data_IF_717209310613
#
_entry.id   IF_717209310613
#
_cell.length_a   1.000
_cell.length_b   1.000
_cell.length_c   1.000
_cell.angle_alpha   90.00
_cell.angle_beta   90.00
_cell.angle_gamma   90.00
#
_symmetry.space_group_name_H-M   'P 1'
#
loop_
_entity.id
_entity.type
_entity.pdbx_description
1 polymer ?
#
# COMPACT_ATOMS: atom_id res chain seq x y z
N UNK A 1 -12.02 -39.77 -26.71
CA UNK A 1 -11.11 -38.90 -27.91
C UNK A 1 -11.39 -37.68 -27.34
N UNK A 2 -10.63 -37.09 -26.67
CA UNK A 2 -10.63 -35.55 -26.31
C UNK A 2 -9.86 -34.71 -27.56
N UNK A 3 -10.35 -33.77 -27.86
CA UNK A 3 -9.39 -33.26 -29.10
C UNK A 3 -8.88 -32.32 -27.91
N UNK A 4 -7.69 -32.34 -27.63
CA UNK A 4 -6.99 -31.26 -26.70
C UNK A 4 -6.01 -30.78 -27.31
N UNK A 5 -6.24 -29.39 -27.89
CA UNK A 5 -4.92 -28.91 -28.87
C UNK A 5 -5.00 -27.48 -29.35
N UNK A 6 -5.78 -26.79 -28.85
CA UNK A 6 -6.61 -25.69 -29.13
C UNK A 6 -6.03 -24.97 -27.85
N UNK A 7 -5.91 -25.56 -26.27
CA UNK A 7 -5.63 -24.64 -25.15
C UNK A 7 -4.28 -24.65 -25.15
N UNK A 8 -3.21 -25.12 -25.51
CA UNK A 8 -2.34 -25.72 -24.59
C UNK A 8 -1.38 -24.37 -25.11
N UNK A 9 -1.12 -23.49 -25.68
CA UNK A 9 -0.08 -22.02 -26.07
C UNK A 9 -0.10 -21.03 -25.21
N UNK A 10 -1.16 -20.55 -24.53
CA UNK A 10 -2.14 -20.07 -23.94
C UNK A 10 -1.44 -20.84 -22.27
N UNK A 11 -2.05 -21.74 -22.09
CA UNK A 11 -1.79 -22.57 -20.65
C UNK A 11 -0.23 -22.52 -19.94
N UNK A 12 0.44 -22.47 -21.12
CA UNK A 12 1.86 -22.20 -21.16
C UNK A 12 2.09 -20.96 -20.49
N UNK A 13 1.60 -19.64 -21.29
CA UNK A 13 2.31 -18.76 -21.16
C UNK A 13 1.76 -18.10 -19.56
N UNK A 14 0.15 -18.86 -19.62
CA UNK A 14 -0.46 -18.07 -18.00
C UNK A 14 0.64 -19.16 -16.80
N UNK A 15 1.26 -20.46 -17.03
CA UNK A 15 1.70 -21.14 -16.25
C UNK A 15 2.92 -20.45 -15.84
N UNK A 16 4.19 -19.62 -17.00
CA UNK A 16 5.67 -19.19 -16.99
C UNK A 16 5.16 -18.04 -16.11
N UNK A 17 4.08 -17.02 -16.42
CA UNK A 17 3.78 -16.09 -15.26
C UNK A 17 3.97 -16.54 -14.43
N UNK A 18 2.41 -17.18 -13.70
CA UNK A 18 2.26 -17.75 -12.13
C UNK A 18 3.53 -17.92 -11.77
N UNK A 19 4.85 -18.73 -12.20
CA UNK A 19 5.96 -19.33 -11.90
C UNK A 19 7.26 -17.94 -11.89
N UNK A 20 6.90 -17.25 -12.39
CA UNK A 20 7.54 -15.92 -12.42
C UNK A 20 7.52 -15.11 -11.08
N UNK A 21 6.15 -15.08 -10.97
CA UNK A 21 5.41 -14.16 -9.97
C UNK A 21 6.15 -15.11 -8.88
N UNK A 22 6.15 -16.54 -7.98
CA UNK A 22 6.40 -17.17 -7.14
C UNK A 22 7.91 -16.80 -6.71
N UNK A 23 8.72 -16.73 -8.07
CA UNK A 23 10.17 -16.72 -7.74
C UNK A 23 10.40 -15.49 -7.24
N UNK A 24 9.81 -14.24 -7.94
CA UNK A 24 9.89 -12.73 -7.63
C UNK A 24 9.66 -13.14 -6.30
N UNK A 25 8.69 -13.38 -5.50
CA UNK A 25 7.98 -13.56 -3.98
C UNK A 25 8.83 -13.96 -3.17
N UNK A 26 9.41 -14.90 -3.74
CA UNK A 26 10.83 -15.63 -2.72
C UNK A 26 11.88 -15.00 -2.53
N UNK A 27 11.90 -14.44 -3.72
CA UNK A 27 14.06 -13.84 -3.67
C UNK A 27 13.64 -12.64 -2.82
N UNK A 28 12.56 -11.78 -2.99
CA UNK A 28 12.27 -10.29 -2.21
C UNK A 28 11.66 -10.58 -0.66
N UNK A 29 11.23 -11.98 -0.16
CA UNK A 29 10.56 -12.38 0.49
C UNK A 29 9.18 -11.50 0.59
N UNK A 30 8.72 -11.33 -0.22
CA UNK A 30 6.59 -11.33 0.09
C UNK A 30 6.19 -11.75 -0.15
N UNK A 31 4.64 -11.52 -0.33
CA UNK A 31 3.38 -12.50 -0.44
C UNK A 31 3.36 -12.11 -1.91
N UNK A 32 3.03 -13.23 -2.80
CA UNK A 32 2.28 -13.49 -4.40
C UNK A 32 1.62 -12.07 -4.87
N UNK A 33 0.61 -11.63 -4.03
CA UNK A 33 -0.52 -11.04 -3.84
C UNK A 33 0.34 -9.08 -4.28
N UNK A 34 1.72 -9.53 -3.29
CA UNK A 34 2.21 -8.12 -3.63
C UNK A 34 2.90 -7.79 -4.58
N UNK A 35 3.01 -9.17 -5.12
CA UNK A 35 3.42 -8.93 -6.50
C UNK A 35 2.79 -8.72 -7.86
N UNK A 36 1.67 -9.10 -7.74
CA UNK A 36 0.67 -8.78 -8.57
C UNK A 36 0.08 -7.66 -8.46
N UNK A 37 -0.05 -7.16 -7.50
CA UNK A 37 -0.41 -5.63 -6.86
C UNK A 37 0.86 -4.84 -7.63
N UNK A 38 1.68 -4.93 -7.47
CA UNK A 38 3.26 -4.05 -8.29
C UNK A 38 3.27 -4.23 -9.70
N UNK A 39 2.74 -5.32 -10.56
CA UNK A 39 2.82 -5.58 -11.71
C UNK A 39 1.34 -4.87 -12.10
N UNK A 40 0.46 -4.91 -11.54
CA UNK A 40 -0.75 -4.51 -11.85
C UNK A 40 -0.44 -2.49 -11.98
N UNK A 41 -0.19 -2.14 -10.78
CA UNK A 41 0.73 -0.92 -10.85
C UNK A 41 1.42 -0.37 -11.74
N UNK A 42 2.37 -1.26 -12.57
CA UNK A 42 3.17 -0.84 -13.44
C UNK A 42 2.44 -0.88 -14.64
N UNK A 43 1.65 -1.85 -15.08
CA UNK A 43 0.74 -2.05 -16.58
C UNK A 43 -0.11 -0.33 -16.23
N UNK A 44 -0.72 -0.05 -15.52
CA UNK A 44 -1.58 0.67 -15.32
C UNK A 44 -0.93 2.08 -14.99
N UNK A 45 -0.43 2.75 -14.21
CA UNK A 45 0.22 3.86 -13.83
C UNK A 45 2.18 3.89 -14.26
N UNK A 46 2.39 3.01 -15.04
CA UNK A 46 3.93 3.14 -15.42
C UNK A 46 4.64 2.64 -13.60
N UNK A 47 6.38 2.99 -14.02
CA UNK A 47 6.97 2.67 -13.22
C UNK A 47 7.44 3.54 -12.12
N UNK A 48 7.33 4.69 -11.75
CA UNK A 48 7.29 5.84 -10.90
C UNK A 48 5.88 5.12 -10.17
N UNK A 49 5.07 5.32 -10.32
CA UNK A 49 3.60 4.88 -10.01
C UNK A 49 3.86 3.32 -9.11
N UNK A 50 4.46 2.84 -10.03
CA UNK A 50 4.75 0.99 -9.14
C UNK A 50 5.54 1.26 -8.05
N UNK A 51 6.82 1.84 -7.67
CA UNK A 51 7.84 1.82 -6.92
C UNK A 51 7.28 2.57 -5.60
N UNK A 52 7.14 3.57 -6.14
CA UNK A 52 6.44 4.80 -5.09
C UNK A 52 5.25 5.07 -4.06
N UNK A 53 5.43 5.22 -3.06
CA UNK A 53 3.83 4.65 -2.12
C UNK A 53 3.34 6.21 -2.85
N UNK A 54 1.82 6.60 -2.76
CA UNK A 54 1.52 7.89 -2.61
C UNK A 54 1.64 8.21 -1.46
N UNK A 55 1.53 10.09 -1.41
CA UNK A 55 1.76 10.86 -0.60
C UNK A 55 0.67 10.39 0.52
N UNK A 56 0.99 10.07 1.94
CA UNK A 56 -0.25 9.95 2.81
C UNK A 56 -0.17 11.36 3.82
N UNK A 57 -1.51 12.26 3.56
CA UNK A 57 -1.81 13.13 4.06
C UNK A 57 -1.65 12.92 6.14
N UNK A 58 -1.21 13.15 6.16
CA UNK A 58 -1.55 13.00 8.02
C UNK A 58 -2.76 13.31 8.25
N UNK A 59 -3.22 12.92 9.27
CA UNK A 59 -4.56 13.31 9.79
C UNK A 59 -4.71 14.78 10.04
N UNK A 60 -5.65 15.17 10.11
CA UNK A 60 -5.59 16.69 9.98
C UNK A 60 -5.76 16.81 11.58
N UNK A 61 -5.14 18.60 11.82
CA UNK A 61 -4.99 19.08 12.82
C UNK A 61 -6.39 19.02 13.77
N UNK A 62 -6.42 18.62 14.85
CA UNK A 62 -7.65 18.01 15.76
C UNK A 62 -7.99 19.44 16.52
N UNK A 63 -7.05 20.61 16.40
CA UNK A 63 -7.39 21.94 16.87
C UNK A 63 -6.88 22.86 16.14
N UNK A 64 -7.77 24.23 16.17
CA UNK A 64 -7.82 25.18 14.68
C UNK A 64 -6.46 26.05 15.70
N UNK A 65 -5.74 26.67 14.88
CA UNK A 65 -5.04 27.50 15.78
C UNK A 65 -5.14 28.71 17.02
N UNK A 66 -6.87 29.18 17.15
CA UNK A 66 -7.74 29.41 17.56
C UNK A 66 -8.22 28.57 18.94
N UNK A 67 -8.09 26.94 19.04
CA UNK A 67 -8.32 26.36 19.76
C UNK A 67 -7.17 26.05 20.41
N UNK A 68 -6.27 26.19 19.91
CA UNK A 68 -5.01 25.40 20.25
C UNK A 68 -4.25 26.35 21.36
N UNK A 69 -4.16 27.82 20.68
CA UNK A 69 -4.06 28.96 21.55
C UNK A 69 -4.43 29.42 22.76
N UNK A 70 -6.58 29.07 23.07
CA UNK A 70 -6.90 28.85 23.89
C UNK A 70 -6.31 28.18 25.15
N UNK A 71 -6.65 26.36 24.66
CA UNK A 71 -6.01 25.29 25.72
C UNK A 71 -4.60 25.75 26.03
N UNK A 72 -3.94 26.21 25.16
CA UNK A 72 -2.32 26.71 25.62
C UNK A 72 -2.44 28.02 26.87
N UNK A 73 -3.02 29.34 27.23
CA UNK A 73 -3.15 30.01 27.74
C UNK A 73 -3.88 29.24 28.98
N UNK A 74 -5.08 28.70 29.11
CA UNK A 74 -5.77 28.03 30.21
C UNK A 74 -4.86 27.14 30.49
N UNK A 75 -4.15 25.87 29.96
CA UNK A 75 -3.23 25.17 30.61
C UNK A 75 -2.22 25.57 31.43
N UNK A 76 -1.47 26.72 30.75
CA UNK A 76 -0.20 27.27 30.91
C UNK A 76 -0.45 28.43 32.13
N UNK A 77 -1.63 29.03 32.23
CA UNK A 77 -1.24 29.95 33.10
C UNK A 77 -2.34 29.59 34.06
N UNK A 78 -3.20 28.45 34.17
CA UNK A 78 -4.19 27.82 35.80
C UNK A 78 -3.60 26.91 36.04
N UNK A 79 -3.43 27.04 37.36
CA UNK A 79 -3.24 25.78 38.62
C UNK A 79 -3.54 24.61 37.73
N UNK A 80 -2.85 23.04 37.89
CA UNK A 80 -2.96 21.98 37.79
C UNK A 80 -4.32 21.43 38.05
N UNK A 81 -5.34 20.31 37.82
CA UNK A 81 -6.36 19.81 38.49
C UNK A 81 -5.45 18.46 39.27
N UNK A 82 -5.91 18.75 40.47
CA UNK A 82 -5.84 17.71 41.31
C UNK A 82 -5.12 15.71 41.00
N UNK A 83 -4.24 15.68 41.03
CA UNK A 83 -4.27 14.35 40.68
C UNK A 83 -5.08 13.35 40.94
N UNK A 84 -5.20 11.81 40.28
CA UNK A 84 -6.95 10.76 40.76
C UNK A 84 -5.54 9.94 41.58
#
# INVERSE_FOLDING_TARGET
>A
MRHASSSEPRSCLQRTLAKMTRAIAVTVAVGESTVYRTKRRFVEMGLEAALNEQARPGAQRKLSGKEEALLLIATACTDPPPGR
#
